data_IF_555370135056
#
_entry.id   IF_555370135056
#
_cell.length_a   1.000
_cell.length_b   1.000
_cell.length_c   1.000
_cell.angle_alpha   90.00
_cell.angle_beta   90.00
_cell.angle_gamma   90.00
#
_symmetry.space_group_name_H-M   'P 1'
#
loop_
_entity.id
_entity.type
_entity.pdbx_description
1 polymer ?
#
# COMPACT_ATOMS: atom_id res chain seq x y z
N UNK A 1 7.19 -33.92 -1.81
CA UNK A 1 7.39 -34.08 -0.29
C UNK A 1 8.24 -33.94 0.49
N UNK A 2 8.97 -34.49 0.39
CA UNK A 2 10.34 -34.06 1.47
C UNK A 2 11.02 -32.30 1.12
N UNK A 3 11.12 -31.95 -0.03
CA UNK A 3 11.10 -30.29 -0.38
C UNK A 3 10.77 -29.80 0.34
N UNK A 4 9.21 -30.03 -0.53
CA UNK A 4 7.93 -29.20 0.27
C UNK A 4 8.02 -28.86 1.66
N UNK A 5 8.37 -30.06 2.70
CA UNK A 5 8.85 -29.47 4.20
C UNK A 5 9.86 -28.84 4.43
N UNK A 6 10.56 -29.08 3.88
CA UNK A 6 11.80 -28.43 4.24
C UNK A 6 12.08 -26.40 4.04
N UNK A 7 11.02 -26.28 2.76
CA UNK A 7 10.64 -24.50 2.39
C UNK A 7 9.93 -23.98 3.31
N UNK A 8 8.91 -24.97 3.98
CA UNK A 8 7.98 -24.67 4.86
C UNK A 8 8.33 -24.55 6.24
N UNK A 9 9.39 -25.28 6.50
CA UNK A 9 10.31 -24.75 7.56
C UNK A 9 10.86 -23.97 7.84
N UNK A 10 11.68 -24.20 6.51
CA UNK A 10 12.15 -22.39 6.53
C UNK A 10 11.52 -21.02 6.47
N UNK A 11 9.95 -21.29 6.09
CA UNK A 11 9.10 -20.56 6.56
C UNK A 11 9.10 -19.85 7.39
N UNK A 12 9.01 -20.97 8.69
CA UNK A 12 8.08 -20.66 10.20
C UNK A 12 9.86 -20.51 10.58
N UNK A 13 11.01 -20.65 10.20
CA UNK A 13 12.26 -20.66 10.84
C UNK A 13 12.39 -18.89 10.59
N UNK A 14 12.00 -18.41 9.59
CA UNK A 14 12.05 -16.97 9.02
C UNK A 14 11.28 -16.09 9.84
N UNK A 15 10.06 -16.16 10.11
CA UNK A 15 8.69 -15.55 10.84
C UNK A 15 9.63 -15.95 12.18
N UNK A 16 10.00 -16.96 12.99
CA UNK A 16 11.02 -17.18 14.17
C UNK A 16 11.73 -16.41 14.15
N UNK A 17 12.30 -15.86 13.56
CA UNK A 17 13.61 -14.78 13.42
C UNK A 17 13.12 -13.63 13.26
N UNK A 18 12.05 -13.31 12.56
CA UNK A 18 11.97 -11.86 12.08
C UNK A 18 11.40 -11.48 13.92
N UNK A 19 10.57 -12.48 14.76
CA UNK A 19 10.07 -12.18 15.93
C UNK A 19 11.33 -11.59 17.44
N UNK A 20 11.96 -12.67 17.17
CA UNK A 20 13.77 -12.93 17.85
C UNK A 20 14.12 -11.41 17.35
N UNK A 21 13.85 -11.31 16.11
CA UNK A 21 15.40 -9.91 15.71
C UNK A 21 14.30 -8.67 16.21
N UNK A 22 12.88 -8.69 16.36
CA UNK A 22 12.18 -7.52 17.07
C UNK A 22 12.21 -7.67 18.45
N UNK A 23 12.33 -8.41 19.16
CA UNK A 23 12.66 -8.20 20.56
C UNK A 23 13.71 -8.00 20.63
N UNK A 24 15.06 -8.46 20.21
CA UNK A 24 16.30 -8.13 20.35
C UNK A 24 16.64 -6.20 20.19
N UNK A 25 15.92 -5.82 19.34
CA UNK A 25 15.51 -4.32 19.49
C UNK A 25 14.80 -3.56 20.10
N UNK A 26 13.65 -4.26 20.88
CA UNK A 26 12.91 -4.31 21.71
C UNK A 26 13.37 -3.04 23.11
N UNK A 27 12.94 -1.82 22.74
CA UNK A 27 12.76 -0.80 24.36
C UNK A 27 12.79 -1.93 25.72
N UNK A 28 11.92 -2.51 25.71
CA UNK A 28 11.04 -3.25 27.29
C UNK A 28 10.56 -4.41 26.38
N UNK A 29 12.08 -5.71 26.11
CA UNK A 29 11.13 -6.99 26.53
C UNK A 29 10.44 -7.69 27.82
N UNK A 30 10.12 -6.83 28.89
CA UNK A 30 9.89 -7.35 29.84
C UNK A 30 8.42 -7.63 29.80
N UNK A 31 7.95 -5.89 29.67
CA UNK A 31 6.34 -5.74 29.79
C UNK A 31 5.57 -6.07 27.96
N UNK A 32 6.37 -6.72 27.09
CA UNK A 32 6.04 -7.13 25.71
C UNK A 32 4.33 -8.45 26.49
N UNK A 33 3.48 -8.33 25.30
CA UNK A 33 2.46 -9.38 25.76
C UNK A 33 2.48 -10.19 24.72
N UNK A 34 2.35 -11.23 25.48
CA UNK A 34 2.41 -12.88 24.75
C UNK A 34 1.07 -13.02 23.82
N UNK A 35 0.31 -12.38 24.40
CA UNK A 35 -1.34 -11.95 23.54
C UNK A 35 -1.21 -11.09 22.20
N UNK A 36 -0.23 -10.20 22.03
CA UNK A 36 -0.39 -9.47 21.34
C UNK A 36 0.95 -10.32 19.61
N UNK A 37 1.86 -11.28 20.40
CA UNK A 37 2.45 -12.48 19.53
C UNK A 37 1.41 -12.90 18.93
N UNK A 38 0.82 -13.91 19.82
CA UNK A 38 -0.29 -15.23 19.47
C UNK A 38 -1.10 -14.37 19.01
N UNK A 39 -1.80 -13.46 18.59
CA UNK A 39 -3.37 -12.70 18.10
C UNK A 39 -2.54 -12.39 16.76
N UNK A 40 -1.09 -11.72 17.24
CA UNK A 40 -0.72 -10.43 15.66
C UNK A 40 -0.57 -11.95 14.52
N UNK A 41 0.19 -12.99 15.09
CA UNK A 41 0.74 -13.43 13.96
C UNK A 41 -0.72 -14.71 13.38
N UNK A 42 -1.51 -15.02 14.25
CA UNK A 42 -3.14 -15.55 14.30
C UNK A 42 -3.96 -15.04 13.30
N UNK A 43 -4.04 -13.95 13.28
CA UNK A 43 -5.07 -12.96 12.51
C UNK A 43 -4.35 -13.05 11.46
N UNK A 44 -3.05 -12.83 11.42
CA UNK A 44 -2.21 -12.64 9.47
C UNK A 44 -2.21 -14.43 9.08
N UNK A 45 -2.14 -15.27 9.77
CA UNK A 45 -2.28 -16.59 9.33
C UNK A 45 -4.08 -17.11 9.28
N UNK A 46 -5.04 -16.60 9.73
CA UNK A 46 -6.38 -16.85 10.01
C UNK A 46 -6.94 -16.01 8.07
N UNK A 47 -6.14 -14.70 7.94
CA UNK A 47 -6.53 -13.69 6.94
C UNK A 47 -5.74 -14.44 5.85
N UNK A 48 -4.41 -15.37 6.02
CA UNK A 48 -3.82 -16.00 4.53
C UNK A 48 -4.83 -17.22 4.24
N UNK A 49 -5.08 -18.49 5.02
CA UNK A 49 -5.92 -19.04 5.10
C UNK A 49 -7.04 -18.70 4.49
N UNK A 50 -7.67 -17.98 5.23
CA UNK A 50 -8.82 -17.93 4.55
C UNK A 50 -9.08 -17.28 3.08
N UNK A 51 -7.80 -16.01 2.61
CA UNK A 51 -8.45 -15.09 1.67
C UNK A 51 -7.36 -16.42 0.94
N UNK A 52 -6.14 -17.06 0.97
CA UNK A 52 -5.15 -17.84 -0.22
C UNK A 52 -5.73 -19.21 -0.55
N UNK A 53 -6.50 -20.03 0.88
CA UNK A 53 -6.89 -20.97 0.36
C UNK A 53 -8.06 -21.27 0.61
N UNK A 54 -9.01 -20.86 0.57
CA UNK A 54 -10.99 -20.95 0.48
C UNK A 54 -11.28 -20.80 -0.63
N UNK A 55 -12.81 -21.18 -0.82
CA UNK A 55 -13.47 -20.83 -2.42
C UNK A 55 -14.00 -19.51 -2.23
N UNK A 56 -13.90 -18.65 -0.83
CA UNK A 56 -14.23 -17.00 -0.24
C UNK A 56 -12.93 -16.52 -0.92
N UNK A 57 -11.75 -17.04 -0.78
CA UNK A 57 -10.51 -16.41 -1.42
C UNK A 57 -10.81 -16.24 -2.59
N UNK A 58 -10.65 -17.51 -3.78
CA UNK A 58 -11.10 -16.98 -5.27
C UNK A 58 -12.23 -16.09 -5.06
N UNK A 59 -13.34 -16.13 -4.62
CA UNK A 59 -14.32 -15.46 -4.89
C UNK A 59 -13.65 -13.91 -4.74
N UNK A 60 -12.94 -13.52 -3.76
CA UNK A 60 -12.57 -12.32 -3.38
C UNK A 60 -11.42 -11.73 -4.61
N UNK A 61 -10.60 -12.44 -4.65
CA UNK A 61 -9.80 -12.49 -5.82
C UNK A 61 -10.40 -12.20 -7.12
N UNK A 62 -11.31 -12.43 -7.47
CA UNK A 62 -11.93 -12.54 -9.10
C UNK A 62 -12.87 -11.10 -8.91
N UNK A 63 -13.54 -11.01 -7.56
CA UNK A 63 -13.86 -9.52 -7.52
C UNK A 63 -13.05 -8.53 -7.84
N UNK A 64 -12.07 -8.38 -7.00
CA UNK A 64 -11.25 -7.37 -6.46
C UNK A 64 -10.57 -7.02 -7.94
N UNK A 65 -10.20 -8.20 -8.67
CA UNK A 65 -8.97 -8.21 -10.21
C UNK A 65 -10.45 -7.84 -11.63
N UNK A 66 -11.57 -8.26 -11.06
CA UNK A 66 -12.89 -7.59 -11.69
C UNK A 66 -13.02 -5.83 -11.03
N UNK A 67 -13.17 -5.26 -9.93
CA UNK A 67 -12.98 -3.98 -9.73
C UNK A 67 -11.42 -3.46 -10.36
N UNK A 68 -11.13 -4.16 -10.62
CA UNK A 68 -9.65 -3.14 -10.89
C UNK A 68 -9.65 -3.17 -12.22
N UNK A 69 -9.93 -3.92 -13.09
CA UNK A 69 -10.52 -3.51 -14.47
C UNK A 69 -11.16 -2.51 -14.56
N UNK A 70 -12.18 -2.91 -13.75
CA UNK A 70 -13.38 -1.27 -14.27
C UNK A 70 -12.60 -0.32 -13.91
N UNK A 71 -11.85 0.18 -13.10
CA UNK A 71 -11.60 1.34 -12.20
C UNK A 71 -10.29 1.41 -13.31
N UNK A 72 -9.21 0.62 -14.25
CA UNK A 72 -8.08 0.82 -14.72
C UNK A 72 -9.03 1.54 -16.41
N UNK A 73 -10.13 0.98 -16.42
CA UNK A 73 -10.62 1.17 -17.63
C UNK A 73 -11.31 2.21 -17.91
N UNK A 74 -12.27 2.71 -16.99
CA UNK A 74 -12.88 3.78 -16.27
C UNK A 74 -11.27 5.16 -16.24
N UNK A 75 -10.13 5.01 -15.74
CA UNK A 75 -9.37 5.57 -15.74
C UNK A 75 -8.55 6.18 -16.94
N UNK A 76 -8.41 5.00 -17.98
CA UNK A 76 -7.86 4.94 -19.11
C UNK A 76 -8.45 5.93 -20.04
N UNK A 77 -10.28 6.14 -19.94
CA UNK A 77 -11.34 6.90 -20.81
C UNK A 77 -10.78 7.70 -20.10
N UNK A 78 -10.54 8.30 -18.97
CA UNK A 78 -10.62 10.06 -18.38
C UNK A 78 -9.41 10.11 -19.05
N UNK A 79 -8.22 9.38 -18.72
CA UNK A 79 -6.36 9.93 -19.23
C UNK A 79 -6.49 10.04 -20.72
N UNK A 80 -7.19 8.74 -21.23
CA UNK A 80 -7.58 9.49 -22.99
C UNK A 80 -8.36 10.34 -23.89
N UNK A 81 -9.47 11.06 -22.57
CA UNK A 81 -9.94 12.52 -22.69
C UNK A 81 -8.71 13.90 -22.68
N UNK A 82 -7.92 13.93 -21.60
CA UNK A 82 -6.95 14.31 -21.20
C UNK A 82 -5.61 14.49 -22.20
N UNK A 83 -5.44 13.47 -22.52
CA UNK A 83 -3.91 13.53 -23.15
C UNK A 83 -3.93 12.48 -24.08
N UNK A 84 -4.93 12.54 -24.80
CA UNK A 84 -5.35 12.22 -26.32
C UNK A 84 -4.71 10.65 -26.44
N UNK A 85 -4.41 10.57 -27.74
CA UNK A 85 -3.13 8.98 -27.62
C UNK A 85 -2.72 8.76 -27.16
N UNK A 86 -1.33 10.07 -26.46
CA UNK A 86 -0.42 10.05 -25.63
C UNK A 86 0.02 8.95 -24.46
N UNK A 87 -2.27 8.77 -24.33
CA UNK A 87 -1.99 7.36 -23.26
C UNK A 87 -1.68 6.04 -23.98
N UNK A 88 -1.93 5.83 -25.26
CA UNK A 88 -1.69 4.66 -26.17
C UNK A 88 -0.21 4.38 -26.36
N UNK A 89 -0.03 3.36 -25.99
CA UNK A 89 1.70 2.79 -26.33
C UNK A 89 2.12 2.94 -28.07
N UNK A 90 2.72 4.19 -27.96
CA UNK A 90 3.07 4.22 -29.29
C UNK A 90 4.59 3.45 -29.36
N UNK A 91 5.28 2.67 -30.01
CA UNK A 91 6.06 2.02 -30.37
C UNK A 91 6.21 2.67 -31.31
N UNK A 92 7.42 3.70 -31.89
CA UNK A 92 7.50 4.10 -32.85
C UNK A 92 8.17 3.07 -33.92
N UNK A 93 7.53 2.54 -34.69
CA UNK A 93 7.36 1.33 -35.26
C UNK A 93 9.01 1.91 -36.19
N UNK A 94 10.19 1.88 -36.45
CA UNK A 94 10.94 1.48 -37.26
C UNK A 94 11.49 2.90 -37.45
N UNK A 95 12.18 3.91 -37.16
CA UNK A 95 12.49 4.66 -37.57
C UNK A 95 13.92 4.44 -38.16
N UNK A 96 14.23 4.23 -39.69
CA UNK A 96 15.31 4.14 -40.08
C UNK A 96 16.08 5.29 -40.25
N UNK A 97 17.20 4.95 -39.31
CA UNK A 97 18.32 5.77 -39.63
C UNK A 97 19.95 5.61 -39.84
N UNK A 98 20.27 6.43 -40.77
CA UNK A 98 21.59 6.08 -42.14
C UNK A 98 23.16 6.02 -40.91
N UNK A 99 23.30 4.42 -40.90
CA UNK A 99 24.14 4.29 -40.14
C UNK A 99 25.62 5.13 -40.78
N UNK A 100 26.77 4.41 -39.88
CA UNK A 100 28.22 5.48 -40.68
C UNK A 100 28.27 4.89 -41.90
N UNK A 101 28.06 3.61 -42.55
CA UNK A 101 28.25 3.70 -43.24
C UNK A 101 27.61 3.52 -44.76
N UNK A 102 26.70 4.15 -44.23
CA UNK A 102 25.43 5.04 -45.57
C UNK A 102 24.42 3.61 -45.47
N UNK A 103 24.35 2.10 -44.70
CA UNK A 103 23.11 0.99 -44.72
C UNK A 103 22.06 2.09 -43.73
N UNK A 104 21.20 1.43 -44.25
CA UNK A 104 20.06 1.81 -43.14
C UNK A 104 20.38 0.80 -42.30
N UNK A 105 19.93 0.81 -40.82
CA UNK A 105 20.24 0.46 -39.50
C UNK A 105 18.73 0.54 -39.09
N UNK A 106 18.06 -0.59 -38.38
CA UNK A 106 17.05 -0.19 -37.70
C UNK A 106 17.82 -0.29 -36.46
N UNK A 107 18.13 1.32 -35.48
CA UNK A 107 17.83 1.45 -34.35
C UNK A 107 16.66 1.08 -33.83
N UNK A 108 17.55 0.04 -32.42
CA UNK A 108 16.43 0.02 -31.92
C UNK A 108 15.55 0.31 -31.22
N UNK A 109 14.00 0.27 -31.31
CA UNK A 109 12.89 0.79 -31.49
C UNK A 109 13.58 2.13 -29.79
N UNK A 110 12.95 3.40 -30.31
CA UNK A 110 12.97 4.06 -29.44
C UNK A 110 11.77 4.57 -28.73
N UNK A 111 11.16 3.07 -27.78
CA UNK A 111 9.74 3.34 -27.21
C UNK A 111 9.65 4.49 -26.24
N UNK A 112 9.21 5.70 -26.76
CA UNK A 112 8.86 6.45 -25.88
C UNK A 112 7.95 5.93 -24.94
N UNK A 113 8.08 5.13 -23.78
CA UNK A 113 7.20 4.54 -22.69
C UNK A 113 7.27 5.29 -21.45
N UNK A 114 6.42 6.57 -22.07
CA UNK A 114 5.58 7.55 -21.41
C UNK A 114 4.38 6.77 -20.45
N UNK A 115 4.14 5.64 -20.80
CA UNK A 115 3.27 4.20 -20.73
C UNK A 115 3.04 4.51 -18.94
N UNK A 116 3.92 4.83 -18.45
CA UNK A 116 3.75 5.49 -16.84
C UNK A 116 3.52 6.53 -16.78
N UNK A 117 4.29 7.97 -17.30
CA UNK A 117 3.26 9.17 -17.06
C UNK A 117 1.84 9.29 -17.37
N UNK A 118 1.52 8.35 -18.18
CA UNK A 118 0.25 8.29 -19.16
C UNK A 118 -1.18 7.55 -19.14
N UNK A 119 -0.46 6.69 -18.31
CA UNK A 119 -1.40 5.19 -18.16
C UNK A 119 -1.34 4.87 -16.62
N UNK A 120 -0.25 5.53 -15.59
CA UNK A 120 -0.45 5.20 -14.39
C UNK A 120 -0.39 6.22 -13.14
N UNK A 121 0.22 7.35 -13.68
CA UNK A 121 0.23 8.70 -13.04
C UNK A 121 -2.00 9.09 -12.94
N UNK A 122 -2.34 8.85 -13.91
CA UNK A 122 -4.03 9.63 -13.80
C UNK A 122 -4.73 8.57 -13.26
N UNK A 123 -4.16 6.92 -13.40
CA UNK A 123 -4.85 6.07 -12.60
C UNK A 123 -4.66 6.33 -10.54
N UNK A 124 -3.95 6.71 -10.59
CA UNK A 124 -3.56 7.17 -9.12
C UNK A 124 -4.21 8.62 -8.59
N UNK A 125 -4.73 9.36 -9.46
CA UNK A 125 -5.90 10.24 -9.70
C UNK A 125 -7.41 9.96 -8.99
N UNK A 126 -7.24 9.31 -10.44
CA UNK A 126 -8.69 8.61 -10.25
C UNK A 126 -9.21 8.02 -9.19
N UNK A 127 -8.14 6.79 -9.08
CA UNK A 127 -8.69 6.17 -7.79
C UNK A 127 -8.70 6.98 -6.53
N UNK A 128 -7.72 8.39 -5.87
CA UNK A 128 -7.94 8.86 -5.08
C UNK A 128 -9.36 9.48 -5.05
N UNK A 129 -10.13 9.97 -6.56
CA UNK A 129 -11.10 10.38 -6.54
C UNK A 129 -12.38 9.78 -5.80
N UNK A 130 -12.51 8.17 -6.53
CA UNK A 130 -13.16 7.32 -6.07
C UNK A 130 -13.34 6.99 -4.26
N UNK A 131 -11.94 6.83 -4.30
CA UNK A 131 -11.74 6.54 -2.53
C UNK A 131 -12.43 7.83 -1.53
N UNK A 132 -12.29 8.84 -2.25
CA UNK A 132 -12.78 9.82 -1.65
C UNK A 132 -14.48 9.85 -1.68
N UNK A 133 -14.80 9.49 -2.67
CA UNK A 133 -16.44 9.55 -2.79
C UNK A 133 -16.73 8.41 -1.66
N UNK A 134 -16.13 7.18 -1.62
CA UNK A 134 -16.41 6.07 -0.64
C UNK A 134 -16.56 6.32 0.12
N UNK A 135 -15.08 6.97 0.97
CA UNK A 135 -15.43 7.83 2.45
C UNK A 135 -16.58 8.77 2.63
N UNK A 136 -16.58 9.48 1.29
CA UNK A 136 -18.25 10.20 2.11
C UNK A 136 -19.16 9.57 2.07
N UNK A 137 -18.91 8.45 1.34
CA UNK A 137 -20.69 7.35 1.45
C UNK A 137 -20.68 6.83 3.07
N UNK A 138 -19.52 6.61 3.41
CA UNK A 138 -18.79 6.06 4.74
C UNK A 138 -18.41 4.33 4.57
N UNK A 139 -18.39 4.02 3.44
CA UNK A 139 -18.12 3.08 3.20
C UNK A 139 -16.94 1.80 3.07
N UNK A 140 -15.79 3.41 3.14
CA UNK A 140 -14.21 2.61 3.61
C UNK A 140 -14.67 2.74 5.11
N UNK A 141 -15.15 3.74 5.94
CA UNK A 141 -15.33 3.75 7.54
C UNK A 141 -16.34 2.47 8.05
N UNK A 142 -16.85 1.79 7.30
CA UNK A 142 -18.06 0.73 7.77
C UNK A 142 -16.58 -0.49 7.72
N UNK A 143 -15.90 -0.51 6.51
CA UNK A 143 -14.98 -1.79 6.10
C UNK A 143 -14.00 -1.46 7.19
N UNK A 144 -13.47 -0.45 7.85
CA UNK A 144 -12.46 0.25 8.46
C UNK A 144 -12.71 -0.23 10.13
N UNK A 145 -13.70 0.25 10.52
CA UNK A 145 -14.49 -0.40 11.85
C UNK A 145 -15.06 -1.66 12.04
N UNK A 146 -15.08 -2.60 11.07
CA UNK A 146 -14.62 -3.75 11.13
C UNK A 146 -13.56 -4.64 11.39
N UNK A 147 -12.38 -4.01 10.67
CA UNK A 147 -11.16 -4.27 10.85
C UNK A 147 -10.66 -4.10 12.01
N UNK A 148 -10.24 -2.86 12.60
CA UNK A 148 -10.11 -2.00 13.48
C UNK A 148 -11.17 -2.55 14.76
N UNK A 149 -12.24 -3.01 14.86
CA UNK A 149 -12.90 -3.62 15.52
C UNK A 149 -12.53 -5.26 16.05
N UNK A 150 -12.02 -5.78 14.86
CA UNK A 150 -11.37 -7.44 14.87
C UNK A 150 -9.93 -7.16 15.66
N UNK A 151 -9.27 -6.54 15.38
CA UNK A 151 -7.79 -6.47 15.60
C UNK A 151 -7.78 -5.70 17.58
N UNK A 152 -8.64 -4.91 17.89
CA UNK A 152 -9.14 -4.30 19.18
C UNK A 152 -9.64 -5.40 19.94
N UNK A 153 -10.33 -6.32 19.73
CA UNK A 153 -10.84 -7.59 20.48
C UNK A 153 -9.72 -8.32 20.64
N UNK A 154 -9.01 -8.66 19.46
CA UNK A 154 -7.95 -9.90 19.90
C UNK A 154 -6.24 -9.22 20.16
N UNK A 155 -6.33 -8.27 19.81
CA UNK A 155 -4.23 -7.81 19.94
C UNK A 155 -5.14 -7.57 21.39
N UNK A 156 -5.96 -6.49 21.89
CA UNK A 156 -6.44 -5.23 23.13
C UNK A 156 -5.32 -3.80 22.69
N UNK A 157 -5.54 -3.78 21.41
CA UNK A 157 -4.90 -2.59 21.57
C UNK A 157 -5.89 -1.22 21.35
N UNK A 158 -5.43 -0.07 21.69
CA UNK A 158 -6.48 1.26 21.61
C UNK A 158 -7.38 1.30 20.56
N UNK A 159 -8.12 2.10 20.92
CA UNK A 159 -9.37 2.11 19.56
C UNK A 159 -8.54 2.77 18.41
N UNK A 160 -7.50 4.03 18.81
CA UNK A 160 -7.21 5.05 17.97
C UNK A 160 -6.00 4.33 16.64
N UNK A 161 -4.98 3.54 17.43
CA UNK A 161 -3.96 2.87 16.91
C UNK A 161 -4.86 1.64 15.97
N UNK A 162 -5.41 1.04 16.31
CA UNK A 162 -6.33 0.14 15.62
C UNK A 162 -7.20 0.77 14.58
N UNK A 163 -7.79 1.78 14.89
CA UNK A 163 -8.65 2.51 13.57
C UNK A 163 -7.47 2.98 12.70
N UNK A 164 -6.25 3.60 13.12
CA UNK A 164 -5.26 4.08 11.95
C UNK A 164 -4.78 3.05 11.51
N UNK A 165 -4.35 2.30 11.72
CA UNK A 165 -3.75 1.16 11.02
C UNK A 165 -4.70 0.23 10.02
N UNK A 166 -6.29 0.45 10.70
CA UNK A 166 -6.52 0.05 9.77
C UNK A 166 -7.24 0.92 8.60
N UNK A 167 -7.56 1.91 8.74
CA UNK A 167 -7.29 3.47 7.98
C UNK A 167 -6.42 3.22 6.72
N UNK A 168 -5.12 2.89 7.05
CA UNK A 168 -3.95 3.01 6.62
C UNK A 168 -4.05 2.16 5.33
N UNK A 169 -4.68 0.76 5.49
CA UNK A 169 -4.62 -0.59 4.65
C UNK A 169 -5.02 0.17 3.16
N UNK A 170 -6.27 0.46 3.45
CA UNK A 170 -7.44 1.74 2.23
C UNK A 170 -6.75 2.69 1.59
N UNK A 171 -6.27 3.68 2.64
CA UNK A 171 -6.32 5.44 2.07
C UNK A 171 -4.66 5.80 2.06
N UNK A 172 -3.58 4.85 2.88
CA UNK A 172 -2.35 5.05 2.98
C UNK A 172 -2.18 6.74 3.28
N UNK A 173 -1.50 7.47 2.50
CA UNK A 173 -0.74 8.89 2.95
C UNK A 173 -2.30 9.45 3.25
N UNK A 174 -3.18 9.83 2.56
CA UNK A 174 -4.86 9.95 2.77
C UNK A 174 -5.27 9.87 3.94
N UNK A 175 -4.84 9.11 4.71
CA UNK A 175 -5.47 8.57 6.25
C UNK A 175 -4.72 9.60 6.95
N UNK A 176 -3.39 10.19 7.18
CA UNK A 176 -2.75 11.02 7.94
C UNK A 176 -3.31 12.20 8.21
N UNK A 177 -3.84 13.12 7.32
CA UNK A 177 -4.66 14.23 7.45
C UNK A 177 -5.92 14.08 8.58
N UNK A 178 -6.55 12.76 8.14
CA UNK A 178 -7.83 12.51 8.74
C UNK A 178 -7.71 11.89 10.07
N UNK A 179 -6.26 11.26 10.37
CA UNK A 179 -6.05 11.14 11.53
C UNK A 179 -5.62 11.87 12.55
N UNK A 180 -5.30 13.12 11.96
CA UNK A 180 -3.97 14.30 12.75
C UNK A 180 -4.22 14.99 14.14
N UNK A 181 -5.77 14.60 14.52
CA UNK A 181 -6.34 15.48 15.47
C UNK A 181 -6.12 14.58 16.79
N UNK A 182 -6.25 12.98 16.02
CA UNK A 182 -5.92 11.98 17.07
C UNK A 182 -4.52 11.57 17.39
N UNK A 183 -3.61 12.08 16.38
CA UNK A 183 -1.82 12.36 16.89
C UNK A 183 -1.41 12.32 17.66
N UNK A 184 -2.09 13.60 18.27
CA UNK A 184 -1.75 14.54 19.25
C UNK A 184 -2.23 14.16 21.21
N UNK A 185 -3.22 13.24 20.87
CA UNK A 185 -3.26 12.31 22.11
C UNK A 185 -2.94 10.97 22.48
N UNK A 186 -1.91 10.93 21.08
CA UNK A 186 -1.63 8.94 21.43
C UNK A 186 -0.26 9.27 22.06
N UNK A 187 -0.18 8.03 22.70
CA UNK A 187 1.02 7.54 23.57
C UNK A 187 2.07 7.38 22.50
N UNK A 188 3.60 7.29 23.10
CA UNK A 188 4.62 7.14 21.95
C UNK A 188 4.64 5.68 21.10
N UNK A 189 3.93 4.91 21.89
CA UNK A 189 3.85 3.17 21.30
C UNK A 189 2.62 3.34 20.24
N UNK A 190 1.21 4.18 20.61
CA UNK A 190 0.57 4.13 19.66
C UNK A 190 1.08 5.09 18.64
N UNK A 191 1.98 6.02 18.57
CA UNK A 191 2.28 6.85 17.25
C UNK A 191 3.24 5.57 16.58
N UNK A 192 3.90 5.21 17.37
CA UNK A 192 5.30 4.49 16.63
C UNK A 192 4.14 3.10 15.92
N UNK A 193 3.15 2.68 16.13
CA UNK A 193 1.92 2.04 15.62
C UNK A 193 1.76 2.37 14.40
N UNK A 194 0.89 3.48 14.43
CA UNK A 194 0.76 4.37 13.22
C UNK A 194 1.98 4.56 12.33
N UNK A 195 2.78 4.83 12.42
CA UNK A 195 4.50 5.00 11.93
C UNK A 195 4.50 3.83 11.17
N UNK A 196 4.49 2.64 11.74
CA UNK A 196 4.91 1.43 11.51
C UNK A 196 4.06 0.76 10.46
N UNK A 197 2.88 1.14 11.13
CA UNK A 197 1.52 0.65 9.85
C UNK A 197 1.60 1.53 8.26
N UNK A 198 2.34 2.83 8.23
CA UNK A 198 1.86 3.30 7.21
C UNK A 198 3.04 2.95 6.07
N UNK A 199 4.63 2.75 6.96
CA UNK A 199 5.09 2.12 6.03
C UNK A 199 5.31 0.45 5.69
N UNK A 200 4.21 -0.57 6.84
CA UNK A 200 4.02 -1.71 6.50
C UNK A 200 2.94 -1.72 5.10
N UNK A 201 1.87 -0.88 5.00
CA UNK A 201 1.21 -1.03 4.33
C UNK A 201 1.24 -0.33 2.57
N UNK A 202 1.06 -0.73 1.74
CA UNK A 202 0.32 0.14 0.76
C UNK A 202 -1.18 0.56 0.39
N UNK A 203 -1.73 1.78 -0.02
CA UNK A 203 -2.47 2.93 -0.57
C UNK A 203 -3.24 2.10 -1.72
N UNK A 204 -4.16 1.82 -1.93
CA UNK A 204 -5.39 1.27 -2.65
C UNK A 204 -4.75 1.92 -4.33
N UNK A 205 -4.55 3.18 -4.36
CA UNK A 205 -4.13 3.68 -5.59
C UNK A 205 -3.10 3.65 -5.96
N UNK A 206 -2.32 3.10 -5.52
CA UNK A 206 -0.74 2.80 -5.50
C UNK A 206 -0.45 1.22 -5.61
N UNK A 207 -1.54 0.23 -5.32
CA UNK A 207 -2.08 -0.79 -5.84
C UNK A 207 -2.22 -1.32 -7.67
N UNK A 208 -3.15 -0.22 -7.79
CA UNK A 208 -3.43 -0.49 -9.14
C UNK A 208 -2.05 -0.31 -9.74
N UNK A 209 -0.72 0.57 -9.81
CA UNK A 209 0.24 0.76 -10.33
C UNK A 209 0.93 -0.14 -10.42
N UNK A 210 1.13 -0.45 -9.39
CA UNK A 210 1.50 -2.42 -8.89
C UNK A 210 1.43 -3.12 -9.92
N UNK A 211 -0.15 -3.41 -9.84
CA UNK A 211 -1.00 -4.10 -10.56
C UNK A 211 -0.80 -4.14 -12.08
N UNK A 212 -0.67 -2.84 -12.59
CA UNK A 212 -0.20 -2.77 -14.25
C UNK A 212 1.17 -3.00 -14.39
N UNK A 213 2.10 -2.87 -13.41
CA UNK A 213 3.15 -3.89 -13.77
C UNK A 213 3.35 -5.19 -13.57
N UNK A 214 2.13 -5.84 -13.45
CA UNK A 214 1.56 -7.51 -13.53
C UNK A 214 1.93 -8.04 -12.14
N UNK A 215 1.61 -6.83 -10.99
CA UNK A 215 1.60 -7.69 -9.56
C UNK A 215 0.36 -8.11 -9.44
N UNK A 216 -0.55 -9.49 -8.76
CA UNK A 216 -1.95 -9.60 -9.21
C UNK A 216 -2.56 -8.80 -8.18
N UNK A 217 -3.42 -8.49 -8.06
CA UNK A 217 -4.36 -7.43 -7.41
C UNK A 217 -4.68 -7.91 -5.81
N UNK A 218 -5.02 -9.28 -5.92
CA UNK A 218 -5.54 -10.17 -5.54
C UNK A 218 -4.61 -10.56 -3.97
N UNK A 219 -3.54 -10.63 -4.47
CA UNK A 219 -2.21 -11.14 -3.72
C UNK A 219 -1.87 -9.67 -3.41
N UNK A 220 -1.94 -8.74 -3.81
CA UNK A 220 -1.29 -7.19 -3.44
C UNK A 220 -2.78 -6.36 -2.08
N UNK A 221 -3.89 -7.27 -2.40
CA UNK A 221 -4.97 -6.64 -1.21
C UNK A 221 -4.56 -7.21 -0.54
N UNK A 222 -4.32 -8.73 -0.37
CA UNK A 222 -4.08 -9.74 0.60
C UNK A 222 -3.30 -9.27 1.78
N UNK A 223 -2.45 -8.57 0.87
CA UNK A 223 -0.51 -8.56 1.67
C UNK A 223 -0.87 -7.14 2.81
N UNK A 224 -1.62 -6.25 1.94
CA UNK A 224 -2.33 -4.87 2.56
C UNK A 224 -3.05 -5.38 3.80
N UNK A 225 -3.95 -5.90 3.42
CA UNK A 225 -4.86 -6.19 4.92
C UNK A 225 -4.31 -7.36 5.96
N UNK A 226 -3.08 -7.82 5.64
CA UNK A 226 -2.31 -8.67 6.69
C UNK A 226 -0.99 -7.62 7.09
N UNK A 227 -0.69 -6.39 6.70
CA UNK A 227 0.46 -5.64 7.02
C UNK A 227 -0.26 -4.65 8.15
N UNK A 228 -1.72 -5.00 8.83
CA UNK A 228 -2.19 -3.87 9.49
C UNK A 228 -1.73 -4.56 10.89
N UNK A 229 -2.32 -6.43 11.04
CA UNK A 229 -2.13 -6.72 12.30
C UNK A 229 -0.36 -7.23 12.50
N UNK A 230 0.06 -6.94 11.09
CA UNK A 230 1.90 -7.03 11.36
C UNK A 230 2.56 -5.96 11.70
N UNK A 231 1.80 -5.11 11.24
CA UNK A 231 2.28 -3.79 12.34
C UNK A 231 2.52 -3.30 13.21
N UNK A 232 0.73 -3.51 13.69
CA UNK A 232 0.48 -3.93 15.36
C UNK A 232 1.41 -4.84 16.04
N UNK A 233 1.72 -5.61 15.64
CA UNK A 233 2.56 -7.12 15.87
C UNK A 233 4.20 -6.54 16.34
N UNK A 234 4.54 -5.82 15.12
CA UNK A 234 6.31 -5.39 15.27
C UNK A 234 6.64 -4.12 16.18
N UNK A 235 5.12 -3.10 15.86
CA UNK A 235 5.36 -2.04 16.44
C UNK A 235 5.45 -2.32 17.73
N UNK A 236 4.36 -2.95 18.51
CA UNK A 236 4.41 -3.21 19.84
C UNK A 236 4.90 -3.81 20.51
N UNK A 237 6.05 -4.74 19.57
CA UNK A 237 7.14 -5.76 20.05
C UNK A 237 8.53 -4.42 20.38
N UNK A 238 8.73 -3.97 19.63
CA UNK A 238 10.01 -2.59 19.20
C UNK A 238 9.62 -1.64 20.53
N UNK A 239 8.23 -1.26 20.32
CA UNK A 239 7.99 0.03 21.38
C UNK A 239 6.14 -0.07 22.04
N UNK A 240 6.91 -1.44 23.15
CA UNK A 240 5.33 -1.52 23.81
C UNK A 240 4.98 -0.55 24.64
N UNK A 241 3.92 -0.51 24.86
CA UNK A 241 2.81 0.14 25.52
C UNK A 241 3.38 0.32 26.75
N UNK A 242 3.50 1.67 27.28
CA UNK A 242 3.65 1.56 29.36
C UNK A 242 3.08 2.68 29.72
N UNK A 243 1.96 3.31 28.95
CA UNK A 243 0.78 4.30 29.63
C UNK A 243 -0.23 3.71 29.40
N UNK A 244 -1.54 4.61 29.89
CA UNK A 244 -2.82 4.11 29.61
C UNK A 244 -3.66 5.47 28.77
N UNK A 245 -3.42 4.96 27.04
CA UNK A 245 -4.05 5.42 26.32
C UNK A 245 -4.79 6.35 26.48
N UNK A 246 -5.32 7.56 26.26
CA UNK A 246 -6.17 8.48 26.22
C UNK A 246 -7.52 7.99 25.25
N UNK A 247 -6.72 7.27 24.18
CA UNK A 247 -7.95 7.17 22.95
C UNK A 247 -8.32 5.11 23.21
N UNK A 248 -8.08 4.89 24.54
CA UNK A 248 -7.87 3.41 24.81
C UNK A 248 -10.13 3.01 24.51
N UNK A 249 -10.85 4.12 24.91
CA UNK A 249 -11.78 4.16 24.80
C UNK A 249 -13.08 4.94 24.29
N UNK A 250 -11.82 5.47 23.01
CA UNK A 250 -12.60 6.14 21.77
C UNK A 250 -13.58 4.78 20.65
N UNK A 251 -14.67 4.62 21.38
CA UNK A 251 -15.52 3.77 20.27
C UNK A 251 -15.84 3.82 19.04
N UNK A 252 -15.90 5.41 18.78
CA UNK A 252 -16.25 5.57 18.14
C UNK A 252 -15.23 6.80 17.62
N UNK A 253 -14.25 6.65 16.88
CA UNK A 253 -13.48 7.32 15.84
C UNK A 253 -13.73 7.88 14.36
N UNK A 254 -14.40 8.65 14.30
CA UNK A 254 -14.74 8.96 12.91
C UNK A 254 -14.07 9.80 12.18
N UNK A 255 -13.54 9.67 11.13
CA UNK A 255 -12.80 10.95 10.50
C UNK A 255 -13.77 11.96 9.89
N UNK A 256 -13.49 13.14 9.72
CA UNK A 256 -14.48 14.33 9.91
C UNK A 256 -14.54 14.15 7.98
N UNK A 257 -15.81 14.23 7.91
CA UNK A 257 -15.59 14.35 6.08
C UNK A 257 -16.02 15.45 6.09
N UNK A 258 -15.24 16.22 5.82
CA UNK A 258 -15.47 18.19 4.64
C UNK A 258 -15.97 18.20 3.74
N UNK A 259 -16.22 17.06 3.09
CA UNK A 259 -17.01 17.01 1.67
C UNK A 259 -18.60 17.39 1.78
N UNK A 260 -19.16 18.01 1.21
CA UNK A 260 -20.46 18.64 0.89
C UNK A 260 -21.29 17.62 0.35
N UNK A 261 -21.22 17.07 -0.60
CA UNK A 261 -21.82 16.10 -1.64
C UNK A 261 -20.62 15.05 -2.40
N UNK A 262 -21.33 14.66 -3.12
CA UNK A 262 -20.20 13.22 -3.97
C UNK A 262 -18.98 14.03 -4.69
N UNK A 263 -19.60 14.88 -5.48
CA UNK A 263 -19.03 15.78 -6.03
C UNK A 263 -17.76 16.91 -5.45
N UNK A 264 -17.79 17.25 -4.75
CA UNK A 264 -17.25 17.59 -3.54
C UNK A 264 -16.34 16.63 -3.46
N UNK A 265 -16.55 15.60 -2.94
CA UNK A 265 -15.80 14.55 -2.19
C UNK A 265 -14.74 13.88 -3.70
N UNK A 266 -15.26 13.96 -4.56
CA UNK A 266 -14.71 13.55 -5.95
C UNK A 266 -13.45 14.48 -6.56
N UNK A 267 -13.73 15.68 -6.57
CA UNK A 267 -12.44 17.29 -6.97
C UNK A 267 -11.94 17.16 -5.67
N UNK A 268 -12.12 16.78 -4.28
CA UNK A 268 -10.64 17.15 -3.03
C UNK A 268 -10.06 15.89 -3.97
N UNK A 269 -10.23 14.67 -3.59
CA UNK A 269 -9.74 13.57 -3.99
C UNK A 269 -8.95 13.63 -5.12
N UNK A 270 -9.66 14.33 -6.06
CA UNK A 270 -8.34 14.41 -7.52
C UNK A 270 -7.41 14.92 -7.24
N UNK A 271 -7.80 15.95 -6.48
CA UNK A 271 -6.51 17.12 -6.04
C UNK A 271 -5.58 16.79 -4.68
N UNK A 272 -6.01 15.70 -4.07
CA UNK A 272 -5.18 14.82 -3.08
C UNK A 272 -4.15 14.01 -4.22
N UNK A 273 -5.17 13.07 -4.92
CA UNK A 273 -4.34 11.75 -5.68
C UNK A 273 -3.75 12.78 -6.72
N UNK A 274 -3.70 13.98 -7.44
CA UNK A 274 -2.55 14.79 -8.52
C UNK A 274 -0.91 15.43 -7.39
N UNK A 275 -1.25 15.73 -6.33
CA UNK A 275 -0.30 15.57 -5.77
C UNK A 275 0.63 14.95 -5.48
N UNK A 276 -0.28 13.66 -5.17
CA UNK A 276 0.65 12.26 -4.62
C UNK A 276 1.03 11.76 -6.31
N UNK A 277 0.42 11.80 -6.89
CA UNK A 277 1.12 11.43 -8.12
C UNK A 277 2.08 12.12 -8.87
N UNK A 278 2.11 13.39 -8.58
CA UNK A 278 3.26 14.34 -8.78
C UNK A 278 4.20 13.67 -8.00
N UNK A 279 4.68 13.65 -6.57
CA UNK A 279 5.23 13.15 -5.54
C UNK A 279 5.86 11.73 -6.11
N UNK A 280 5.01 10.65 -7.22
CA UNK A 280 5.66 9.74 -7.20
C UNK A 280 6.34 9.86 -8.68
N UNK A 281 5.96 10.52 -9.65
CA UNK A 281 6.93 10.90 -10.59
C UNK A 281 7.97 11.50 -10.42
N UNK A 282 8.05 12.37 -9.56
CA UNK A 282 9.71 13.54 -8.86
C UNK A 282 10.22 12.31 -8.53
N UNK A 283 9.92 11.31 -7.47
CA UNK A 283 10.98 10.46 -6.78
C UNK A 283 11.25 9.48 -7.42
N UNK A 284 10.54 8.93 -8.51
CA UNK A 284 10.74 7.94 -9.55
C UNK A 284 11.80 8.50 -10.20
N UNK A 285 11.78 9.94 -10.89
CA UNK A 285 13.01 10.38 -11.72
C UNK A 285 14.20 10.46 -10.83
N UNK A 286 14.20 11.36 -9.69
CA UNK A 286 15.37 10.90 -8.76
C UNK A 286 16.17 9.90 -8.31
N UNK A 287 15.56 9.15 -8.00
CA UNK A 287 15.68 7.26 -7.51
C UNK A 287 16.28 6.69 -8.52
N UNK A 288 15.54 6.89 -9.53
CA UNK A 288 16.23 5.94 -11.16
C UNK A 288 17.46 6.70 -11.58
N UNK A 289 17.55 7.87 -11.55
CA UNK A 289 18.51 8.90 -12.01
C UNK A 289 20.15 8.52 -10.72
N UNK A 290 19.85 8.25 -9.72
CA UNK A 290 20.85 7.97 -8.51
C UNK A 290 21.23 6.33 -8.86
N UNK A 291 20.27 5.80 -9.18
CA UNK A 291 20.37 4.42 -8.92
C UNK A 291 21.94 4.19 -10.54
N UNK A 292 21.17 4.84 -11.43
CA UNK A 292 22.08 5.17 -12.62
C UNK A 292 23.03 5.87 -12.47
N UNK A 293 23.73 6.64 -11.40
CA UNK A 293 24.87 6.94 -10.92
C UNK A 293 25.43 6.38 -9.95
N UNK A 294 24.69 5.92 -9.23
CA UNK A 294 25.27 4.46 -8.58
C UNK A 294 26.06 3.35 -9.34
N UNK A 295 25.74 2.67 -10.22
CA UNK A 295 25.49 1.71 -10.85
C UNK A 295 27.02 2.38 -12.11
N UNK A 296 26.52 3.36 -12.65
CA UNK A 296 28.17 4.11 -13.36
C UNK A 296 29.30 3.78 -12.42
N UNK A 297 29.16 4.50 -10.91
CA UNK A 297 30.34 4.43 -10.22
C UNK A 297 31.01 3.37 -9.75
N UNK A 298 29.82 2.33 -9.75
CA UNK A 298 30.20 0.77 -9.49
C UNK A 298 31.00 -0.11 -10.64
N UNK A 299 30.80 0.39 -11.88
CA UNK A 299 31.25 -0.01 -12.58
C UNK A 299 32.84 0.66 -13.22
N UNK A 300 32.99 1.79 -12.50
CA UNK A 300 34.38 2.56 -13.02
C UNK A 300 34.65 2.29 -11.60
N UNK A 301 34.63 1.45 -10.56
CA UNK A 301 35.42 1.30 -9.55
C UNK A 301 35.93 -0.46 -10.05
N UNK A 302 34.89 -0.94 -10.31
CA UNK A 302 35.51 -2.47 -10.35
C UNK A 302 36.05 -2.71 -12.14
N UNK A 303 35.67 -2.09 -12.98
CA UNK A 303 36.66 -1.77 -14.72
C UNK A 303 35.06 -2.53 -15.43
#
# INVERSE_FOLDING_TARGET
>A
MGADLGLRMLSLLGLFVMIVVALLFSENRRIVSFRIIFWGLGLQLILAVLVLHTALGRWLFQGVNGVFNVISDASTEGASFVFGNLSRLFVLEQVMTPGADGQMVVEESFVVNALFAFNVLPVIIFVAGVAAILQHLGVIQAVVRAMAWLMRRSLKTSGAESFGAALLVFTGIESMSALGGYLQRMTRSELFTIMTAFLATIAASVMVAYANFGAEPGHLLTASLMSAPAAILLAKLLVPEQEIPETLSEDHISVEVDSRNIFDAATRGASIGLNMALHVAAMLIVFVGLIYLADRFSLWLTG
#
